data_IF_750245285971
#
_entry.id   IF_750245285971
#
_cell.length_a   1.000
_cell.length_b   1.000
_cell.length_c   1.000
_cell.angle_alpha   90.00
_cell.angle_beta   90.00
_cell.angle_gamma   90.00
#
_symmetry.space_group_name_H-M   'P 1'
#
loop_
_entity.id
_entity.type
_entity.pdbx_description
1 polymer ?
#
# COMPACT_ATOMS: atom_id res chain seq x y z
N UNK A 1 7.45 -2.77 16.79
CA UNK A 1 7.40 -2.59 15.64
C UNK A 1 7.63 -3.62 14.60
N UNK A 2 6.42 -3.65 13.73
CA UNK A 2 6.13 -4.32 12.74
C UNK A 2 6.23 -4.04 11.40
N UNK A 3 7.19 -5.11 10.63
CA UNK A 3 7.67 -4.66 9.79
C UNK A 3 6.22 -4.38 8.30
N UNK A 4 5.99 -3.59 7.80
CA UNK A 4 5.11 -3.76 6.53
C UNK A 4 5.33 -5.03 5.61
N UNK A 5 6.31 -5.31 5.26
CA UNK A 5 6.49 -7.04 4.61
C UNK A 5 5.98 -7.79 5.51
N UNK A 6 5.90 -7.88 6.27
CA UNK A 6 4.98 -8.76 7.34
C UNK A 6 3.52 -9.00 7.32
N UNK A 7 3.49 -8.21 7.27
CA UNK A 7 1.99 -7.54 6.56
C UNK A 7 1.54 -8.05 5.16
N UNK A 8 2.77 -7.70 3.89
CA UNK A 8 2.02 -7.73 2.76
C UNK A 8 2.64 -9.34 2.77
N UNK A 9 3.80 -10.13 3.05
CA UNK A 9 3.62 -11.51 3.49
C UNK A 9 2.62 -11.99 3.54
N UNK A 10 1.59 -12.14 4.74
CA UNK A 10 0.96 -12.76 5.25
C UNK A 10 -0.19 -12.35 4.07
N UNK A 11 -0.78 -10.77 3.82
CA UNK A 11 -1.73 -10.90 2.48
C UNK A 11 -1.63 -11.42 0.99
N UNK A 12 -0.45 -11.99 0.67
CA UNK A 12 0.20 -12.56 0.08
C UNK A 12 -0.60 -14.29 -0.07
N UNK A 13 0.03 -14.41 1.27
CA UNK A 13 -0.64 -15.85 1.46
C UNK A 13 -1.93 -15.99 1.95
N UNK A 14 -2.75 -15.08 2.30
CA UNK A 14 -4.12 -15.29 2.00
C UNK A 14 -4.78 -14.85 0.65
N UNK A 15 -4.35 -14.58 -0.41
CA UNK A 15 -4.77 -14.00 -1.52
C UNK A 15 -4.05 -15.45 -2.46
N UNK A 16 -3.10 -16.04 -2.04
CA UNK A 16 -2.81 -17.31 -2.87
C UNK A 16 -3.57 -18.50 -2.61
N UNK A 17 -4.73 -18.92 -1.82
CA UNK A 17 -5.49 -19.63 -1.58
C UNK A 17 -6.70 -19.72 -1.39
N UNK A 18 -7.95 -20.12 -2.01
CA UNK A 18 -9.08 -20.70 -1.59
C UNK A 18 -9.73 -20.79 -0.11
N UNK A 19 -8.75 -21.67 0.37
CA UNK A 19 -9.01 -22.71 1.52
C UNK A 19 -9.55 -21.32 2.63
N UNK A 20 -10.56 -21.65 3.46
CA UNK A 20 -11.14 -20.58 4.57
C UNK A 20 -10.00 -21.15 5.72
N UNK A 21 -9.29 -22.29 5.83
CA UNK A 21 -9.00 -22.51 6.91
C UNK A 21 -7.02 -21.85 6.95
N UNK A 22 -6.66 -22.42 5.88
CA UNK A 22 -5.51 -21.83 5.75
C UNK A 22 -5.71 -20.26 5.68
N UNK A 23 -6.33 -18.94 5.05
CA UNK A 23 -6.77 -18.00 5.47
C UNK A 23 -6.28 -17.75 6.83
N UNK A 24 -7.38 -18.29 7.68
CA UNK A 24 -7.65 -17.96 9.09
C UNK A 24 -6.33 -18.28 9.89
N UNK A 25 -5.62 -19.24 9.52
CA UNK A 25 -4.44 -19.58 9.85
C UNK A 25 -3.02 -18.84 10.02
N UNK A 26 -3.51 -18.05 8.75
CA UNK A 26 -2.28 -16.64 8.15
C UNK A 26 -2.31 -15.74 9.19
N UNK A 27 -3.86 -15.09 9.55
CA UNK A 27 -4.56 -14.04 9.87
C UNK A 27 -4.11 -14.43 11.11
N UNK A 28 -4.37 -15.36 12.13
CA UNK A 28 -4.45 -15.93 13.40
C UNK A 28 -2.77 -15.52 13.75
N UNK A 29 -1.57 -16.23 13.09
CA UNK A 29 -0.51 -16.33 13.53
C UNK A 29 -0.12 -14.73 13.21
N UNK A 30 -0.10 -13.84 12.48
CA UNK A 30 0.05 -12.51 11.92
C UNK A 30 -0.46 -11.71 13.30
N UNK A 31 -2.26 -12.13 13.57
CA UNK A 31 -2.54 -10.77 14.35
C UNK A 31 -2.34 -11.29 15.87
N UNK A 32 -1.95 -12.17 15.87
CA UNK A 32 -2.11 -13.09 17.39
C UNK A 32 -0.71 -12.33 18.09
N UNK A 33 0.32 -11.63 17.41
CA UNK A 33 1.94 -11.33 17.67
C UNK A 33 1.82 -9.76 17.85
N UNK A 34 0.63 -9.41 17.44
CA UNK A 34 0.34 -7.49 17.52
C UNK A 34 0.03 -7.06 18.74
N UNK A 35 0.93 -5.45 18.85
CA UNK A 35 0.48 -4.76 19.91
C UNK A 35 -1.20 -3.92 19.73
N UNK A 36 -1.84 -3.55 20.50
CA UNK A 36 -3.54 -3.50 19.87
C UNK A 36 -3.49 -2.10 19.14
N UNK A 37 -2.44 -0.81 18.75
CA UNK A 37 -2.40 -0.14 18.38
C UNK A 37 -1.98 -0.63 16.68
N UNK A 38 -1.11 -1.96 16.30
CA UNK A 38 -0.54 -2.36 15.43
C UNK A 38 -1.60 -3.21 14.75
N UNK A 39 -2.67 -4.06 15.58
CA UNK A 39 -3.98 -4.51 15.58
C UNK A 39 -4.88 -4.03 14.92
N UNK A 40 -5.41 -2.67 15.09
CA UNK A 40 -6.21 -1.65 14.85
C UNK A 40 -5.70 -1.57 13.23
N UNK A 41 -4.17 -1.43 12.91
CA UNK A 41 -3.95 -0.88 11.74
C UNK A 41 -3.97 -2.20 10.80
N UNK A 42 -3.51 -2.83 11.17
CA UNK A 42 -3.39 -3.97 10.44
C UNK A 42 -4.50 -4.36 9.53
N UNK A 43 -5.66 -4.59 10.56
CA UNK A 43 -6.77 -5.34 10.74
C UNK A 43 -7.57 -4.38 9.58
N UNK A 44 -7.55 -3.21 9.27
CA UNK A 44 -8.17 -2.17 8.29
C UNK A 44 -7.28 -2.31 7.08
N UNK A 45 -6.12 -2.45 6.96
CA UNK A 45 -5.43 -2.66 5.58
C UNK A 45 -5.96 -3.98 5.17
N UNK A 46 -5.94 -5.42 5.81
CA UNK A 46 -6.36 -6.31 5.93
C UNK A 46 -7.73 -6.31 5.03
N UNK A 47 -8.48 -5.47 5.16
CA UNK A 47 -10.29 -4.87 4.28
C UNK A 47 -9.94 -4.35 4.04
N UNK A 48 -8.71 -3.54 3.46
CA UNK A 48 -8.31 -3.05 2.51
C UNK A 48 -8.66 -1.59 2.38
N UNK A 49 -8.68 -0.91 3.66
CA UNK A 49 -9.84 0.02 4.21
C UNK A 49 -7.68 1.05 4.74
N UNK A 50 -7.67 2.51 4.37
CA UNK A 50 -6.40 3.18 4.73
C UNK A 50 -7.43 3.39 6.54
N UNK A 51 -8.58 3.71 6.58
CA UNK A 51 -9.62 4.06 7.72
C UNK A 51 -10.71 3.36 8.26
N UNK A 52 -10.78 3.09 9.86
CA UNK A 52 -12.37 2.76 9.79
C UNK A 52 -13.26 2.59 9.07
N UNK A 53 -14.52 1.96 9.06
CA UNK A 53 -15.66 2.50 8.52
C UNK A 53 -16.46 3.70 8.92
N UNK A 54 -16.48 3.79 10.31
CA UNK A 54 -16.93 5.51 10.72
C UNK A 54 -16.62 6.15 10.45
N UNK A 55 -15.18 6.32 10.13
CA UNK A 55 -14.26 7.56 10.15
C UNK A 55 -14.64 8.14 8.77
N UNK A 56 -15.06 9.26 8.47
CA UNK A 56 -15.38 9.85 7.24
C UNK A 56 -14.32 10.23 6.38
N UNK A 57 -13.02 10.52 6.96
CA UNK A 57 -11.87 10.78 6.32
C UNK A 57 -11.70 9.90 5.26
N UNK A 58 -11.22 10.15 4.34
CA UNK A 58 -10.61 9.85 2.74
C UNK A 58 -9.29 10.30 2.44
N UNK A 59 -8.34 9.57 2.05
CA UNK A 59 -7.00 10.17 1.23
C UNK A 59 -7.27 11.36 0.00
N UNK A 60 -8.09 11.39 -0.31
CA UNK A 60 -8.60 12.06 -1.76
C UNK A 60 -7.87 12.12 -2.76
N UNK A 61 -7.02 11.38 -2.86
CA UNK A 61 -5.41 10.79 -3.88
C UNK A 61 -6.38 10.19 -4.67
N UNK A 62 -6.19 10.89 -6.18
CA UNK A 62 -6.80 9.96 -7.11
C UNK A 62 -5.75 9.48 -7.90
N UNK A 63 -5.94 8.26 -9.13
CA UNK A 63 -5.08 7.46 -9.60
C UNK A 63 -3.88 8.55 -10.24
N UNK A 64 -4.36 9.51 -10.99
CA UNK A 64 -3.47 10.75 -11.99
C UNK A 64 -1.52 10.90 -10.31
N UNK A 65 -2.34 10.96 -9.29
CA UNK A 65 -1.24 11.24 -8.36
C UNK A 65 -0.55 10.47 -7.86
N UNK A 66 -1.12 9.09 -7.95
CA UNK A 66 -0.46 7.81 -7.54
C UNK A 66 0.81 7.50 -8.67
N UNK A 67 0.30 7.71 -9.97
CA UNK A 67 0.80 7.48 -11.45
C UNK A 67 1.99 8.15 -11.45
N UNK A 68 1.96 9.71 -11.03
CA UNK A 68 3.07 10.68 -11.58
C UNK A 68 4.18 10.65 -10.42
N UNK A 69 4.00 9.95 -8.93
CA UNK A 69 5.08 9.38 -8.04
C UNK A 69 4.95 7.72 -8.10
N UNK A 70 4.60 7.29 -9.11
CA UNK A 70 5.38 5.96 -9.49
C UNK A 70 6.18 6.09 -10.39
N UNK A 71 6.13 7.11 -11.33
CA UNK A 71 6.95 7.51 -13.03
C UNK A 71 8.41 8.38 -12.13
N UNK A 72 8.09 9.30 -11.24
CA UNK A 72 8.65 9.55 -10.30
C UNK A 72 9.88 8.47 -10.23
N UNK A 73 9.43 8.12 -9.29
CA UNK A 73 10.05 6.93 -8.58
C UNK A 73 10.84 6.17 -9.65
N UNK A 74 9.75 5.68 -10.58
CA UNK A 74 10.62 4.38 -11.48
C UNK A 74 11.74 5.15 -12.29
N UNK A 75 11.66 6.21 -12.49
CA UNK A 75 12.38 7.14 -13.63
C UNK A 75 11.99 6.72 -14.94
N UNK A 76 10.35 6.20 -15.11
CA UNK A 76 10.01 5.94 -16.20
C UNK A 76 8.94 6.54 -16.60
N UNK A 77 8.40 6.53 -18.13
CA UNK A 77 7.81 7.61 -18.81
C UNK A 77 6.39 7.32 -18.80
N UNK A 78 5.39 7.60 -19.81
CA UNK A 78 4.06 7.32 -19.50
C UNK A 78 3.55 5.83 -20.89
N UNK A 79 4.77 5.68 -21.61
CA UNK A 79 4.94 4.64 -22.86
C UNK A 79 4.71 3.62 -21.52
N UNK A 80 5.64 3.49 -21.16
CA UNK A 80 6.10 2.21 -19.52
C UNK A 80 4.82 2.15 -19.27
N UNK A 81 4.15 2.87 -18.52
CA UNK A 81 2.83 3.13 -17.85
C UNK A 81 1.89 2.88 -18.49
N UNK A 82 1.77 2.70 -19.85
CA UNK A 82 0.81 1.93 -21.03
C UNK A 82 1.08 0.55 -21.07
N UNK A 83 1.98 0.25 -21.53
CA UNK A 83 2.51 -0.81 -21.58
C UNK A 83 2.42 -1.80 -20.44
N UNK A 84 2.52 -1.39 -19.11
CA UNK A 84 2.45 -2.05 -17.79
C UNK A 84 0.62 -2.40 -17.57
N UNK A 85 -0.38 -1.47 -17.81
CA UNK A 85 -1.40 -1.29 -18.46
C UNK A 85 -2.14 -2.76 -18.95
N UNK A 86 -1.44 -2.65 -19.69
CA UNK A 86 -1.54 -3.63 -21.25
C UNK A 86 -1.58 -5.17 -20.16
N UNK A 87 -0.25 -5.54 -19.54
CA UNK A 87 0.28 -6.57 -18.96
C UNK A 87 -1.14 -7.22 -17.88
N UNK A 88 -1.01 -6.44 -16.61
CA UNK A 88 -1.58 -6.16 -15.82
C UNK A 88 -2.84 -5.73 -15.54
N UNK A 89 -4.05 -6.33 -15.20
CA UNK A 89 -5.62 -5.67 -15.35
C UNK A 89 -5.69 -4.91 -14.16
N UNK A 90 -4.64 -4.90 -12.79
CA UNK A 90 -4.96 -4.30 -10.88
C UNK A 90 -3.76 -3.35 -11.29
N UNK A 91 -4.04 -2.05 -10.52
CA UNK A 91 -3.50 -1.09 -10.48
C UNK A 91 -2.11 -1.40 -9.40
N UNK A 92 -2.32 -2.25 -8.35
CA UNK A 92 -1.43 -2.72 -7.79
C UNK A 92 -0.04 -3.33 -8.43
N UNK A 93 -0.50 -4.56 -9.33
CA UNK A 93 -0.02 -4.77 -10.06
C UNK A 93 1.22 -4.01 -11.07
N UNK A 94 0.93 -3.08 -11.96
CA UNK A 94 0.90 -2.60 -12.48
C UNK A 94 2.21 -1.19 -11.96
N UNK A 95 1.90 -0.84 -10.60
CA UNK A 95 2.62 -0.62 -9.50
C UNK A 95 3.99 -1.20 -9.31
N UNK A 96 3.64 -2.50 -9.08
CA UNK A 96 4.53 -2.95 -8.61
C UNK A 96 5.53 -3.15 -10.21
N UNK A 97 5.07 -3.83 -11.22
CA UNK A 97 5.98 -3.64 -12.10
C UNK A 97 6.64 -2.11 -12.83
N UNK A 98 6.34 -1.19 -12.78
CA UNK A 98 6.93 0.10 -12.86
C UNK A 98 8.01 -0.16 -12.09
N UNK A 99 8.10 0.13 -10.74
CA UNK A 99 8.92 -0.18 -9.55
C UNK A 99 10.09 -1.20 -9.53
N UNK A 100 9.88 -2.17 -9.94
CA UNK A 100 10.68 -3.12 -9.48
C UNK A 100 11.97 -3.31 -9.66
N UNK A 101 12.55 -2.24 -10.75
CA UNK A 101 13.80 -1.96 -10.97
C UNK A 101 14.61 -0.87 -9.82
N UNK A 102 13.20 -0.69 -9.45
CA UNK A 102 13.94 0.78 -8.68
C UNK A 102 13.65 0.75 -7.05
N UNK A 103 14.91 0.67 -6.68
CA UNK A 103 15.78 -0.01 -5.46
C UNK A 103 14.77 0.98 -4.33
N UNK A 104 13.99 0.88 -3.32
CA UNK A 104 13.81 1.35 -2.35
C UNK A 104 14.76 2.37 -1.04
N UNK A 105 14.69 3.63 -1.39
CA UNK A 105 15.44 4.67 -0.35
C UNK A 105 15.13 4.52 0.88
N UNK A 106 15.81 4.30 1.62
CA UNK A 106 15.28 4.83 3.59
C UNK A 106 15.22 3.40 4.14
N UNK A 107 14.62 3.77 5.26
CA UNK A 107 14.95 2.33 6.01
C UNK A 107 13.45 1.44 5.76
N UNK A 108 13.29 -0.04 5.56
CA UNK A 108 11.96 -0.57 5.58
C UNK A 108 10.54 0.55 6.51
N UNK A 109 9.55 0.00 5.29
CA UNK A 109 8.58 0.38 6.11
C UNK A 109 8.12 -0.14 7.57
N UNK A 110 7.83 0.10 8.09
CA UNK A 110 6.91 0.06 9.61
C UNK A 110 5.30 -0.23 9.27
N UNK A 111 4.54 -0.97 9.98
CA UNK A 111 2.75 -0.50 9.85
C UNK A 111 2.65 0.79 10.45
N UNK A 112 3.33 1.22 11.28
CA UNK A 112 2.47 2.57 12.11
C UNK A 112 3.09 2.86 10.66
N UNK A 113 4.36 3.42 10.10
CA UNK A 113 4.73 4.44 8.89
C UNK A 113 3.72 4.60 8.26
N UNK A 114 3.01 3.24 7.52
CA UNK A 114 2.21 3.44 6.49
C UNK A 114 0.45 4.35 7.49
N UNK A 115 0.61 3.88 8.75
CA UNK A 115 -0.53 4.66 9.41
C UNK A 115 -0.39 6.30 9.74
N UNK A 116 0.45 6.41 9.96
CA UNK A 116 0.87 7.76 10.20
C UNK A 116 1.07 8.57 8.60
N UNK A 117 1.56 8.01 7.41
CA UNK A 117 1.54 8.04 6.45
C UNK A 117 -0.39 8.75 5.62
N UNK A 118 -1.01 7.70 5.93
CA UNK A 118 -2.34 8.07 5.82
C UNK A 118 -3.14 9.07 6.84
N UNK A 119 -2.95 9.06 7.54
CA UNK A 119 -3.38 9.96 9.17
C UNK A 119 -2.72 11.84 8.46
N UNK A 120 -1.62 11.55 7.92
CA UNK A 120 -1.14 12.88 7.60
C UNK A 120 -1.07 13.32 6.16
N UNK A 121 -1.87 12.64 5.08
CA UNK A 121 -2.98 12.64 4.37
C UNK A 121 -3.82 13.04 4.17
N UNK A 122 -4.83 12.61 5.43
CA UNK A 122 -6.22 13.10 5.18
C UNK A 122 -6.51 13.92 6.17
N UNK A 123 -5.36 14.70 6.86
CA UNK A 123 -5.24 16.27 7.80
C UNK A 123 -4.66 17.10 6.62
N UNK A 124 -4.01 16.61 5.31
CA UNK A 124 -3.48 17.22 4.44
C UNK A 124 -4.23 18.40 3.87
N UNK A 125 -4.13 19.36 3.79
CA UNK A 125 -5.00 20.61 2.25
C UNK A 125 -4.09 20.35 1.38
N UNK A 126 -5.26 20.40 0.11
CA UNK A 126 -4.70 20.57 -1.20
C UNK A 126 -4.07 19.16 -1.62
N UNK A 127 -3.63 18.87 -3.01
CA UNK A 127 -3.24 18.10 -3.21
C UNK A 127 -2.30 17.57 -3.58
N UNK A 128 -0.80 19.12 -3.59
CA UNK A 128 0.48 18.96 -3.59
C UNK A 128 1.08 18.56 -2.54
N UNK A 129 0.70 18.64 -0.90
CA UNK A 129 1.12 18.20 -0.08
C UNK A 129 0.89 16.54 0.44
N UNK A 130 -0.44 16.03 0.18
CA UNK A 130 -0.94 15.03 -0.11
C UNK A 130 0.24 13.75 -0.97
N UNK A 131 0.29 14.60 -2.24
CA UNK A 131 1.20 13.66 -3.16
C UNK A 131 3.07 13.84 -2.70
N UNK A 132 3.36 14.78 -1.73
CA UNK A 132 4.58 14.89 -1.13
C UNK A 132 4.66 13.54 -0.29
N UNK A 133 3.37 13.72 0.58
CA UNK A 133 3.55 12.40 1.91
C UNK A 133 3.69 11.25 1.17
N UNK A 134 2.83 10.78 -0.08
CA UNK A 134 2.51 9.63 -0.87
C UNK A 134 4.47 9.50 -1.39
N UNK A 135 4.82 10.44 -1.91
CA UNK A 135 6.20 9.96 -2.56
C UNK A 135 7.33 9.59 -1.45
N UNK A 136 6.94 10.15 -0.50
CA UNK A 136 7.72 9.65 0.79
C UNK A 136 7.78 8.36 1.31
N UNK A 137 6.37 7.93 1.52
CA UNK A 137 6.08 6.77 1.66
C UNK A 137 6.37 5.71 0.23
N UNK A 138 5.99 6.14 -0.75
CA UNK A 138 6.66 5.17 -1.80
C UNK A 138 8.03 4.88 -2.14
N UNK A 139 8.79 5.97 -1.85
CA UNK A 139 10.39 5.94 -2.13
C UNK A 139 10.79 5.01 -0.75
N UNK A 140 10.02 4.85 0.29
CA UNK A 140 10.40 3.56 1.15
C UNK A 140 9.76 1.83 0.38
N UNK A 141 8.81 2.09 -0.19
CA UNK A 141 8.46 0.48 -0.28
C UNK A 141 9.15 -0.11 -1.27
N UNK A 142 9.00 -1.53 -0.68
CA UNK A 142 9.38 -2.26 -1.96
C UNK A 142 8.54 -2.67 -3.00
N UNK A 143 8.43 -2.87 -4.12
CA UNK A 143 7.67 -3.44 -5.22
C UNK A 143 6.49 -4.31 -4.88
N UNK A 144 6.46 -5.35 -3.73
CA UNK A 144 5.25 -6.27 -3.15
C UNK A 144 4.53 -5.08 -2.54
N UNK A 145 5.09 -4.14 -1.34
CA UNK A 145 4.85 -3.14 -0.36
C UNK A 145 4.18 -2.12 -1.05
N UNK A 146 4.28 -1.63 -2.45
CA UNK A 146 3.48 -0.55 -3.62
C UNK A 146 2.23 -1.50 -4.14
N UNK A 147 2.18 -2.48 -4.45
CA UNK A 147 1.20 -3.56 -4.79
C UNK A 147 -0.26 -2.72 -4.03
N UNK A 148 0.10 -3.27 -2.55
CA UNK A 148 -0.94 -3.28 -1.45
C UNK A 148 -1.06 -1.74 -1.57
N UNK A 149 -0.06 -0.95 -1.34
CA UNK A 149 -0.44 0.38 -0.89
C UNK A 149 -1.31 0.82 -1.92
N UNK A 150 -0.97 0.84 -3.34
CA UNK A 150 -1.88 1.35 -4.37
C UNK A 150 -2.89 0.96 -4.61
N UNK A 151 -3.62 -0.48 -3.94
CA UNK A 151 -4.95 -1.00 -4.02
C UNK A 151 -5.69 -0.02 -2.97
N UNK A 152 -5.15 0.04 -1.79
CA UNK A 152 -5.68 0.55 -0.60
C UNK A 152 -5.69 2.00 -0.99
N UNK A 153 -4.77 2.79 -1.28
CA UNK A 153 -5.24 4.64 -1.99
C UNK A 153 -6.09 4.27 -2.68
N UNK A 154 -6.15 3.60 -3.88
CA UNK A 154 -7.23 3.84 -5.14
C UNK A 154 -8.75 3.19 -4.53
N UNK A 155 -8.80 2.46 -3.36
CA UNK A 155 -10.15 1.76 -2.69
C UNK A 155 -10.65 0.38 -3.79
N UNK A 156 -9.56 0.03 -4.43
CA UNK A 156 -9.31 -1.42 -5.08
C UNK A 156 -9.20 -2.08 -3.68
N UNK A 157 -9.98 -3.18 -3.90
CA UNK A 157 -10.37 -4.38 -3.12
C UNK A 157 -9.94 -6.02 -3.89
#
# INVERSE_FOLDING_TARGET
MTSFADWVSTADAVRGTPKKLEKHAALARYLGGLSDPELIAAARLFAGAPFPRRDERVLALGWAALSDVLLERSRKGGNDMAASYQRHADLGDVAAELIDASAPSGPPLQLEDVAKAFDAIAAARGVAPKREILRDLLARATADEARYLVKIVSGET
#
